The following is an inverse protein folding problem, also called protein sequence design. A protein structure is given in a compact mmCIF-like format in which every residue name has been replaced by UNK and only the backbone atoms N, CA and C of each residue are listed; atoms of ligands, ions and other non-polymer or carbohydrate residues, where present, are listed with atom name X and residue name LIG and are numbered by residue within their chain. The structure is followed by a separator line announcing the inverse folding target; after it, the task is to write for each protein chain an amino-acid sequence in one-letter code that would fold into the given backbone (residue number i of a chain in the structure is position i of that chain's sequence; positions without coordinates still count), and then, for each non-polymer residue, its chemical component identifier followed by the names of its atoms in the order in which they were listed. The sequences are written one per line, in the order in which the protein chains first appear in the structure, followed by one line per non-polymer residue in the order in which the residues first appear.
data_IF_190704844513
#
_entry.id   IF_190704844513
#
_cell.length_a   1.000
_cell.length_b   1.000
_cell.length_c   1.000
_cell.angle_alpha   90.00
_cell.angle_beta   90.00
_cell.angle_gamma   90.00
#
_symmetry.space_group_name_H-M   'P 1'
#
loop_
_entity.id
_entity.type
_entity.pdbx_description
1 polymer ?
#
# COMPACT_ATOMS: atom_id res chain seq x y z
N UNK A 1 17.38 11.31 -13.46
CA UNK A 1 16.24 11.68 -12.74
C UNK A 1 15.64 10.70 -13.05
N UNK A 2 15.49 9.65 -11.85
CA UNK A 2 14.11 8.86 -12.50
C UNK A 2 13.04 8.98 -11.51
N UNK A 3 11.71 9.02 -12.14
CA UNK A 3 10.42 9.59 -11.47
C UNK A 3 10.83 7.86 -9.93
N UNK A 4 10.50 8.97 -8.72
CA UNK A 4 10.52 7.05 -7.39
C UNK A 4 8.63 7.42 -7.18
N UNK A 5 8.04 8.03 -8.43
CA UNK A 5 6.65 7.65 -8.07
C UNK A 5 5.82 7.30 -8.77
N UNK A 6 4.74 6.40 -8.63
CA UNK A 6 4.03 5.07 -8.58
C UNK A 6 2.33 5.51 -9.19
N UNK A 7 1.67 5.57 -10.36
CA UNK A 7 0.25 5.69 -10.20
C UNK A 7 -0.21 4.69 -9.57
N UNK A 8 -1.62 5.09 -9.39
CA UNK A 8 -2.56 4.01 -9.13
C UNK A 8 -2.79 3.29 -9.96
N UNK A 9 -2.08 2.72 -11.45
CA UNK A 9 -1.90 1.40 -12.29
C UNK A 9 -1.20 0.54 -11.56
N UNK A 10 -0.28 1.25 -12.04
CA UNK A 10 1.56 0.93 -11.27
C UNK A 10 1.50 -0.03 -10.23
N UNK A 11 1.06 0.68 -8.98
CA UNK A 11 0.82 0.11 -7.89
C UNK A 11 -0.18 -0.50 -7.67
N UNK A 12 -1.58 -0.96 -8.52
CA UNK A 12 -1.73 -2.13 -8.51
C UNK A 12 -1.71 -3.37 -8.99
N UNK A 13 -0.45 -3.25 -10.27
CA UNK A 13 0.38 -4.10 -10.84
C UNK A 13 1.56 -4.95 -10.02
N UNK A 14 1.83 -3.19 -9.41
CA UNK A 14 3.29 -3.79 -8.18
C UNK A 14 2.76 -4.92 -7.25
N UNK A 15 0.96 -4.61 -6.63
CA UNK A 15 0.85 -5.60 -5.49
C UNK A 15 0.04 -6.75 -5.64
N UNK A 16 -0.12 -6.20 -7.52
CA UNK A 16 -1.22 -7.55 -8.04
C UNK A 16 -2.49 -7.44 -7.54
N UNK A 17 -3.47 -6.55 -7.32
CA UNK A 17 -4.75 -6.27 -7.24
C UNK A 17 -5.31 -5.64 -8.08
N UNK A 18 -6.49 -5.61 -8.84
CA UNK A 18 -7.28 -4.59 -9.23
C UNK A 18 -7.46 -2.84 -8.97
N UNK A 19 -7.14 -2.19 -9.94
CA UNK A 19 -6.91 -1.11 -9.37
C UNK A 19 -8.19 -0.21 -8.12
N UNK A 20 -9.42 -0.83 -8.89
CA UNK A 20 -10.59 -0.37 -7.81
C UNK A 20 -10.44 -0.93 -6.39
N UNK A 21 -9.65 -1.92 -6.38
CA UNK A 21 -9.16 -1.87 -4.83
C UNK A 21 -8.29 -0.75 -4.00
N UNK A 22 -7.54 -0.42 -5.14
CA UNK A 22 -6.32 0.47 -4.68
C UNK A 22 -7.13 1.90 -4.60
N UNK A 23 -8.31 2.13 -5.43
CA UNK A 23 -9.21 3.47 -5.47
C UNK A 23 -9.87 3.08 -3.68
N UNK A 24 -10.69 2.26 -3.33
CA UNK A 24 -11.09 2.15 -2.37
C UNK A 24 -10.18 1.84 -1.03
N UNK A 25 -9.00 1.67 -1.14
CA UNK A 25 -8.04 1.67 0.48
C UNK A 25 -7.79 3.19 0.52
N UNK A 26 -6.83 3.94 -1.23
CA UNK A 26 -6.81 5.08 -1.03
C UNK A 26 -8.38 5.74 -0.47
N UNK A 27 -9.12 5.62 -0.75
CA UNK A 27 -10.28 6.30 0.11
C UNK A 27 -10.68 6.30 1.58
N UNK A 28 -10.24 4.87 2.22
CA UNK A 28 -10.06 3.78 3.16
C UNK A 28 -8.89 4.42 4.28
N UNK A 29 -8.22 5.44 3.89
CA UNK A 29 -6.65 5.86 4.27
C UNK A 29 -6.16 4.61 4.81
N UNK A 30 -6.11 3.16 3.68
CA UNK A 30 -5.23 1.74 4.17
C UNK A 30 -3.75 1.63 3.65
N UNK A 31 -3.74 2.61 2.75
CA UNK A 31 -2.75 2.35 1.93
C UNK A 31 -1.92 4.14 1.99
N UNK A 32 -0.74 4.43 2.42
CA UNK A 32 0.14 5.38 1.92
C UNK A 32 -0.05 6.08 0.75
N UNK A 33 -0.67 7.53 0.46
CA UNK A 33 -1.05 7.89 -0.75
C UNK A 33 -0.98 9.63 -0.23
N UNK A 34 -0.86 10.40 -1.37
CA UNK A 34 -0.44 11.91 -2.02
C UNK A 34 -1.03 12.33 -2.77
N UNK A 35 -2.01 13.20 -2.72
CA UNK A 35 -3.01 13.66 -4.13
C UNK A 35 -2.38 14.75 -4.53
N UNK A 36 -2.07 14.96 -5.52
CA UNK A 36 -1.49 15.92 -6.66
C UNK A 36 -2.44 16.63 -7.47
N UNK A 37 -3.49 17.94 -7.11
CA UNK A 37 -4.69 18.44 -7.43
C UNK A 37 -5.43 16.95 -7.85
N UNK A 38 -5.93 16.48 -9.19
CA UNK A 38 -6.68 15.22 -9.41
C UNK A 38 -5.64 14.03 -9.26
N UNK A 39 -4.83 13.62 -9.58
CA UNK A 39 -3.84 12.63 -9.36
C UNK A 39 -3.56 11.97 -8.10
N UNK A 40 -3.99 10.98 -7.55
CA UNK A 40 -2.73 10.50 -6.68
C UNK A 40 -1.87 9.33 -7.07
N UNK A 41 -0.77 9.68 -6.40
CA UNK A 41 0.53 9.05 -6.70
C UNK A 41 0.92 8.61 -4.96
N UNK A 42 2.02 7.61 -5.36
CA UNK A 42 2.14 6.83 -4.22
C UNK A 42 4.02 6.95 -4.35
N UNK A 43 4.60 6.73 -3.40
CA UNK A 43 6.37 6.83 -3.42
C UNK A 43 6.84 5.29 -3.69
N UNK A 44 7.01 5.09 -4.19
CA UNK A 44 7.73 3.27 -4.05
C UNK A 44 8.27 2.48 -3.18
N UNK A 45 8.95 4.07 -2.19
CA UNK A 45 9.81 3.69 -1.05
C UNK A 45 8.73 2.99 -0.10
N UNK A 46 7.70 4.18 0.07
CA UNK A 46 6.84 4.25 0.74
C UNK A 46 6.18 3.03 0.96
N UNK A 47 5.40 2.86 -0.39
CA UNK A 47 4.90 1.63 -0.65
C UNK A 47 5.22 0.12 -0.37
N UNK A 48 6.60 0.37 -0.37
CA UNK A 48 7.85 -0.80 -0.07
C UNK A 48 7.88 -1.06 1.28
N UNK A 49 7.81 -0.19 2.02
CA UNK A 49 7.75 -0.22 3.54
C UNK A 49 6.60 -0.16 4.39
N UNK A 50 5.27 -0.02 3.72
CA UNK A 50 3.88 -0.29 4.17
C UNK A 50 3.82 -2.11 3.82
N UNK A 51 4.37 -2.28 2.24
CA UNK A 51 4.02 -3.54 2.55
C UNK A 51 4.72 -4.75 3.85
N UNK A 52 5.90 -4.38 4.10
CA UNK A 52 6.72 -4.73 5.21
C UNK A 52 6.17 -5.27 6.54
N UNK A 53 5.68 -3.52 6.38
CA UNK A 53 4.72 -3.59 7.64
C UNK A 53 3.44 -4.43 7.76
N UNK A 54 2.68 -4.20 6.80
CA UNK A 54 1.09 -5.53 6.43
C UNK A 54 1.68 -6.85 6.98
N UNK A 55 3.17 -7.21 6.22
CA UNK A 55 3.57 -8.57 6.66
C UNK A 55 3.90 -9.01 8.19
N UNK A 56 4.74 -7.84 8.26
CA UNK A 56 4.73 -7.85 9.86
C UNK A 56 3.60 -8.13 11.00
N UNK A 57 2.79 -7.12 10.69
CA UNK A 57 1.22 -7.18 11.52
C UNK A 57 0.47 -8.31 11.10
N UNK A 58 0.60 -8.93 10.24
CA UNK A 58 -0.23 -10.24 10.02
C UNK A 58 0.53 -11.44 10.74
N UNK A 59 1.67 -11.57 10.73
CA UNK A 59 2.84 -12.40 11.58
C UNK A 59 2.29 -12.72 12.78
N UNK A 60 2.11 -11.49 13.47
CA UNK A 60 2.33 -11.15 14.76
C UNK A 60 1.33 -11.21 15.82
N UNK A 61 0.01 -11.41 14.36
CA UNK A 61 -1.60 -11.31 15.38
C UNK A 61 -1.43 -13.12 15.42
N UNK A 62 -0.51 -13.92 14.63
CA UNK A 62 -0.96 -14.89 15.09
C UNK A 62 0.02 -16.05 16.36
N UNK A 63 0.52 -14.97 16.71
CA UNK A 63 1.48 -15.48 17.56
C UNK A 63 1.00 -14.92 19.45
N UNK A 64 0.47 -13.78 19.90
CA UNK A 64 -0.73 -14.05 20.89
C UNK A 64 -1.73 -14.74 20.88
N UNK A 65 -2.06 -15.64 19.88
CA UNK A 65 -3.62 -16.19 20.12
C UNK A 65 -3.41 -18.20 20.39
N UNK A 66 -2.02 -17.76 20.16
CA UNK A 66 -1.24 -19.31 20.42
C UNK A 66 -1.45 -19.66 22.17
N UNK A 67 -0.77 -18.94 22.84
CA UNK A 67 -0.45 -18.61 24.07
C UNK A 67 -1.68 -18.03 25.32
N UNK A 68 -2.90 -18.43 24.68
CA UNK A 68 -4.11 -18.37 25.73
C UNK A 68 -4.98 -19.81 26.00
#
# INVERSE_FOLDING_TARGET
MQRNTLTTEEVAEYIGVHKDMIYTMVRQKQIPHFRVRRRILFNHETIDAWIQEQIKESVQTKEAVAER
#
